data_IF_861319244123
#
_entry.id   IF_861319244123
#
_cell.length_a   1.000
_cell.length_b   1.000
_cell.length_c   1.000
_cell.angle_alpha   90.00
_cell.angle_beta   90.00
_cell.angle_gamma   90.00
#
_symmetry.space_group_name_H-M   'P 1'
#
loop_
_entity.id
_entity.type
_entity.pdbx_description
1 polymer ?
#
# COMPACT_ATOMS: atom_id res chain seq x y z
N UNK A 1 5.08 -3.80 -1.15
CA UNK A 1 4.08 -3.81 -0.20
C UNK A 1 2.81 -4.27 -0.46
N UNK A 2 2.03 -5.11 0.75
CA UNK A 2 0.95 -5.57 0.05
C UNK A 2 -0.55 -5.24 1.16
N UNK A 3 -1.43 -5.00 -0.07
CA UNK A 3 -2.89 -4.05 0.96
C UNK A 3 -3.95 -5.05 -0.01
N UNK A 4 -4.69 -4.84 1.22
CA UNK A 4 -5.84 -5.97 1.05
C UNK A 4 -7.04 -4.89 0.50
N UNK A 5 -8.31 -5.07 -0.48
CA UNK A 5 -9.42 -4.55 -0.80
C UNK A 5 -10.23 -4.97 -0.02
N UNK A 6 -10.40 -5.09 1.03
CA UNK A 6 -11.37 -5.27 2.14
C UNK A 6 -11.33 -4.27 3.17
N UNK A 7 -12.10 -3.86 4.55
CA UNK A 7 -12.29 -3.47 5.97
C UNK A 7 -11.24 -4.14 6.66
N UNK A 8 -10.78 -3.05 7.48
CA UNK A 8 -9.87 -3.64 8.51
C UNK A 8 -11.11 -4.72 9.37
N UNK A 9 -11.58 -4.54 9.78
CA UNK A 9 -12.33 -5.74 10.14
C UNK A 9 -12.21 -6.97 9.69
N UNK A 10 -12.21 -7.44 8.55
CA UNK A 10 -12.00 -8.63 7.78
C UNK A 10 -10.49 -8.54 7.13
N UNK A 11 -9.44 -7.58 7.36
CA UNK A 11 -8.11 -7.93 7.49
C UNK A 11 -8.10 -8.70 8.56
N UNK A 12 -8.14 -7.87 9.76
CA UNK A 12 -8.04 -8.54 11.18
C UNK A 12 -8.64 -9.98 11.39
N UNK A 13 -10.09 -10.55 11.13
CA UNK A 13 -10.44 -11.55 10.76
C UNK A 13 -9.54 -12.80 9.79
N UNK A 14 -8.36 -12.27 8.91
CA UNK A 14 -7.79 -12.87 8.19
C UNK A 14 -6.84 -13.13 9.05
N UNK A 15 -6.20 -12.10 9.61
CA UNK A 15 -4.72 -12.42 10.19
C UNK A 15 -4.78 -13.04 11.19
N UNK A 16 -5.99 -13.49 11.93
CA UNK A 16 -6.71 -14.35 12.92
C UNK A 16 -6.10 -15.72 12.58
N UNK A 17 -6.77 -15.83 11.16
CA UNK A 17 -6.72 -17.05 10.55
C UNK A 17 -5.35 -17.74 10.34
N UNK A 18 -4.57 -16.18 9.52
CA UNK A 18 -3.55 -16.92 9.46
C UNK A 18 -2.21 -16.91 10.42
N UNK A 19 -2.29 -16.85 11.34
CA UNK A 19 -2.11 -16.58 12.79
C UNK A 19 -2.82 -18.11 13.23
N UNK A 20 -2.78 -18.45 13.16
CA UNK A 20 -3.63 -20.34 13.40
C UNK A 20 -3.08 -21.25 12.64
N UNK A 21 -3.05 -20.79 10.95
CA UNK A 21 -2.16 -21.61 10.59
C UNK A 21 -0.59 -21.46 10.41
N UNK A 22 0.21 -20.79 11.09
CA UNK A 22 1.51 -20.81 11.68
C UNK A 22 2.39 -19.92 10.62
N UNK A 23 1.33 -18.91 9.97
CA UNK A 23 2.34 -17.52 8.94
C UNK A 23 3.07 -16.73 10.06
N UNK A 24 3.92 -16.37 10.24
CA UNK A 24 4.83 -15.42 10.74
C UNK A 24 4.53 -13.69 11.02
N UNK A 25 4.48 -13.38 12.48
CA UNK A 25 4.07 -11.83 12.58
C UNK A 25 3.98 -10.94 11.84
N UNK A 26 5.23 -11.02 11.41
CA UNK A 26 6.34 -9.96 10.55
C UNK A 26 5.92 -10.44 8.76
N UNK A 27 5.59 -11.07 8.56
CA UNK A 27 4.49 -11.33 7.27
C UNK A 27 3.19 -10.35 7.28
N UNK A 28 2.59 -10.63 7.83
CA UNK A 28 0.96 -10.17 9.03
C UNK A 28 1.15 -8.71 8.71
N UNK A 29 2.12 -8.41 9.57
CA UNK A 29 2.72 -6.71 9.87
C UNK A 29 2.76 -6.06 8.27
N UNK A 30 3.14 -6.51 7.18
CA UNK A 30 3.00 -5.48 5.88
C UNK A 30 1.89 -5.57 5.08
N UNK A 31 0.67 -6.47 5.91
CA UNK A 31 -0.24 -6.33 4.94
C UNK A 31 -1.08 -5.25 5.59
N UNK A 32 -1.31 -4.03 4.45
CA UNK A 32 -2.57 -2.35 4.97
C UNK A 32 -3.87 -2.96 4.48
N UNK A 33 -4.66 -2.19 5.53
CA UNK A 33 -6.14 -2.78 4.99
C UNK A 33 -6.86 -1.06 5.41
N UNK A 34 -7.92 -0.33 4.76
CA UNK A 34 -8.27 -0.97 3.43
C UNK A 34 -7.17 -0.55 2.45
N UNK A 35 -6.99 -0.99 0.93
CA UNK A 35 -6.13 -0.85 -0.38
C UNK A 35 -6.96 0.69 -0.51
N UNK A 36 -6.06 1.50 -1.15
CA UNK A 36 -6.74 3.06 -1.66
C UNK A 36 -5.88 4.18 -0.24
N UNK A 37 -6.20 5.27 -1.08
CA UNK A 37 -6.11 6.55 -0.44
C UNK A 37 -7.68 6.79 -0.18
N UNK A 38 -7.50 7.40 0.93
CA UNK A 38 -9.16 7.95 1.94
C UNK A 38 -9.39 9.05 1.14
N UNK A 39 -10.35 8.73 -0.22
CA UNK A 39 -10.66 9.79 -0.67
C UNK A 39 -12.22 9.61 -0.83
N UNK A 40 -13.08 9.38 0.42
CA UNK A 40 -14.52 9.12 0.63
C UNK A 40 -15.24 8.08 -0.74
N UNK A 41 -14.48 7.53 -1.69
CA UNK A 41 -14.69 6.97 -2.12
C UNK A 41 -15.99 5.62 -2.04
N UNK A 42 -16.78 5.69 -2.69
CA UNK A 42 -18.23 4.83 -2.71
C UNK A 42 -18.73 4.25 -3.88
N UNK A 43 -17.91 3.96 -5.11
CA UNK A 43 -18.37 3.81 -6.29
C UNK A 43 -17.28 2.93 -6.52
N UNK A 44 -17.32 1.67 -7.23
CA UNK A 44 -15.99 1.05 -7.93
C UNK A 44 -15.11 1.90 -8.34
N UNK A 45 -15.36 3.11 -9.32
CA UNK A 45 -14.84 3.82 -10.07
C UNK A 45 -13.54 4.39 -8.86
N UNK A 46 -14.33 4.84 -8.13
CA UNK A 46 -13.96 5.78 -7.10
C UNK A 46 -12.62 4.96 -6.12
N UNK A 47 -13.17 3.97 -5.73
CA UNK A 47 -12.54 2.68 -5.11
C UNK A 47 -11.01 2.32 -6.31
N UNK A 48 -11.42 2.12 -7.49
CA UNK A 48 -10.34 1.81 -8.42
C UNK A 48 -9.27 3.16 -8.14
N UNK A 49 -9.56 4.46 -8.60
CA UNK A 49 -8.83 5.41 -8.42
C UNK A 49 -8.43 5.58 -7.33
N UNK A 50 -8.48 5.54 -6.42
CA UNK A 50 -7.96 5.24 -5.01
C UNK A 50 -7.12 4.48 -4.28
N UNK A 51 -7.01 3.32 -5.09
CA UNK A 51 -5.86 1.91 -5.32
C UNK A 51 -5.01 3.02 -5.64
N UNK A 52 -5.91 3.33 -7.09
CA UNK A 52 -3.97 3.22 -8.57
C UNK A 52 -3.80 4.69 -7.67
N UNK A 53 -4.04 5.70 -7.03
CA UNK A 53 -3.37 6.73 -6.92
C UNK A 53 -2.45 6.43 -5.59
N UNK A 54 -2.91 5.22 -4.61
CA UNK A 54 -1.89 4.60 -3.51
C UNK A 54 -0.99 3.91 -4.32
N UNK A 55 -0.98 3.29 -5.17
CA UNK A 55 0.39 2.12 -6.12
C UNK A 55 1.13 3.59 -6.65
N UNK A 56 0.81 4.72 -6.95
CA UNK A 56 1.78 5.98 -7.33
C UNK A 56 2.08 6.67 -6.64
N UNK A 57 1.60 6.56 -5.45
CA UNK A 57 2.34 6.88 -4.66
C UNK A 57 3.36 6.18 -3.67
N UNK A 58 3.02 5.13 -3.90
CA UNK A 58 4.26 4.36 -2.81
C UNK A 58 5.20 4.16 -4.07
N UNK A 59 4.82 4.29 -5.30
CA UNK A 59 6.22 4.47 -7.03
C UNK A 59 7.02 5.36 -6.47
N UNK A 60 6.22 6.75 -6.17
CA UNK A 60 7.37 7.90 -6.26
C UNK A 60 7.94 7.89 -5.27
N UNK A 61 7.57 7.65 -4.02
CA UNK A 61 7.86 7.78 -2.66
C UNK A 61 9.23 6.69 -2.80
N UNK A 62 9.34 5.88 -3.27
CA UNK A 62 10.68 4.86 -3.54
C UNK A 62 11.40 5.45 -4.41
N UNK A 63 11.14 6.25 -5.10
CA UNK A 63 12.19 7.22 -6.43
C UNK A 63 12.80 7.87 -5.54
N UNK A 64 11.49 8.85 -4.85
CA UNK A 64 12.73 9.83 -3.91
C UNK A 64 14.05 9.44 -2.90
N UNK A 65 13.35 8.32 -2.64
CA UNK A 65 14.76 7.76 -1.35
C UNK A 65 15.53 7.06 -2.44
N UNK A 66 16.00 7.33 -3.58
CA UNK A 66 16.66 7.10 -4.25
C UNK A 66 17.53 7.86 -3.60
N UNK A 67 19.28 7.76 -4.05
CA UNK A 67 20.05 8.80 -3.42
C UNK A 67 20.08 9.99 -4.85
N UNK A 68 19.70 11.21 -4.59
CA UNK A 68 19.74 11.98 -5.52
C UNK A 68 20.89 12.65 -6.06
N UNK A 69 21.87 11.89 -6.22
CA UNK A 69 23.42 12.10 -6.43
C UNK A 69 23.77 11.99 -7.95
N UNK A 70 22.98 12.11 -8.71
CA UNK A 70 23.31 11.87 -10.17
C UNK A 70 23.24 13.09 -11.20
N UNK A 71 21.83 13.83 -11.00
CA UNK A 71 21.53 15.02 -11.71
C UNK A 71 21.61 16.41 -11.85
N UNK A 72 22.37 17.28 -10.98
CA UNK A 72 22.40 18.26 -10.86
C UNK A 72 23.98 18.80 -11.76
N UNK A 73 24.43 18.22 -12.50
CA UNK A 73 26.19 18.40 -12.95
C UNK A 73 25.91 17.97 -14.45
N UNK A 74 24.77 18.44 -15.17
CA UNK A 74 24.60 18.76 -17.09
C UNK A 74 23.53 19.63 -17.08
N UNK A 75 23.84 20.74 -16.05
CA UNK A 75 23.18 22.00 -16.95
C UNK A 75 24.46 23.30 -16.46
N UNK A 76 25.40 23.38 -16.98
CA UNK A 76 26.12 24.44 -17.50
C UNK A 76 26.48 24.64 -19.38
#
# INVERSE_FOLDING_TARGET
>A
RIAMVASRRKAEALCAKLADAGVAAERMARLKSPAGLDIRAIDPQEIALSVLAEIILWRNTDRTRAPRDAEHESRA
#
